data_IF_116703785457
#
_entry.id   IF_116703785457
#
_cell.length_a   1.000
_cell.length_b   1.000
_cell.length_c   1.000
_cell.angle_alpha   90.00
_cell.angle_beta   90.00
_cell.angle_gamma   90.00
#
_symmetry.space_group_name_H-M   'P 1'
#
loop_
_entity.id
_entity.type
_entity.pdbx_description
1 polymer ?
#
# COMPACT_ATOMS: atom_id res chain seq x y z
N UNK A 1 -8.59 11.84 8.64
CA UNK A 1 -8.30 10.28 7.78
C UNK A 1 -7.26 10.71 6.68
N UNK A 2 -7.51 11.03 5.90
CA UNK A 2 -7.24 11.64 4.08
C UNK A 2 -6.01 11.96 4.52
N UNK A 3 -5.37 13.26 4.99
CA UNK A 3 -4.10 13.99 5.37
C UNK A 3 -3.65 12.96 6.03
N UNK A 4 -3.80 11.70 6.82
CA UNK A 4 -2.67 10.88 7.25
C UNK A 4 -1.97 10.57 6.20
N UNK A 5 -2.62 10.20 4.75
CA UNK A 5 -1.56 9.17 4.19
C UNK A 5 -0.84 10.77 2.71
N UNK A 6 -1.31 12.09 3.38
CA UNK A 6 -0.54 12.86 2.47
C UNK A 6 0.57 12.57 2.27
N UNK A 7 1.41 12.42 3.53
CA UNK A 7 3.17 12.09 3.74
C UNK A 7 3.37 10.42 2.45
N UNK A 8 2.49 9.36 2.61
CA UNK A 8 2.66 8.50 1.61
C UNK A 8 2.55 8.99 0.23
N UNK A 9 1.94 9.87 0.04
CA UNK A 9 1.69 10.57 -1.46
C UNK A 9 2.91 10.47 -1.83
N UNK A 10 3.68 11.57 -1.14
CA UNK A 10 4.59 12.42 -1.28
C UNK A 10 5.53 10.52 -1.37
N UNK A 11 6.10 10.15 -0.57
CA UNK A 11 7.08 9.37 -0.75
C UNK A 11 6.91 8.62 -1.80
N UNK A 12 5.53 7.76 -2.22
CA UNK A 12 5.50 7.37 -3.70
C UNK A 12 5.66 7.71 -4.96
N UNK A 13 5.28 9.66 -4.77
CA UNK A 13 5.70 10.23 -5.93
C UNK A 13 6.81 10.02 -6.24
N UNK A 14 8.00 10.69 -5.24
CA UNK A 14 9.39 10.22 -5.20
C UNK A 14 10.07 9.10 -5.23
N UNK A 15 9.21 8.22 -4.97
CA UNK A 15 9.90 6.67 -5.74
C UNK A 15 9.19 6.24 -6.55
N UNK A 16 8.36 6.62 -7.29
CA UNK A 16 8.00 6.65 -8.71
C UNK A 16 9.29 7.23 -9.68
N UNK A 17 9.53 8.50 -9.20
CA UNK A 17 10.46 9.13 -10.11
C UNK A 17 11.95 9.28 -10.70
N UNK A 18 12.40 8.16 -8.64
CA UNK A 18 13.54 7.23 -8.75
C UNK A 18 13.62 6.09 -9.06
N UNK A 19 13.09 5.38 -9.53
CA UNK A 19 12.92 4.13 -9.95
C UNK A 19 12.86 4.73 -11.37
N UNK A 20 12.07 5.52 -12.09
CA UNK A 20 11.99 5.58 -13.53
C UNK A 20 13.01 5.95 -14.34
N UNK A 21 14.03 6.46 -13.22
CA UNK A 21 15.60 7.14 -13.70
C UNK A 21 16.20 5.90 -13.69
N UNK A 22 16.01 4.79 -12.87
CA UNK A 22 16.96 3.74 -12.73
C UNK A 22 17.67 4.18 -11.74
N UNK A 23 17.92 5.19 -10.68
CA UNK A 23 18.89 5.38 -9.95
C UNK A 23 18.70 4.65 -8.37
N UNK A 24 17.69 4.18 -8.31
CA UNK A 24 17.25 3.72 -7.03
C UNK A 24 18.25 1.91 -7.35
N UNK A 25 18.92 2.38 -6.00
CA UNK A 25 19.69 1.05 -4.97
C UNK A 25 18.71 0.54 -4.45
N UNK A 26 18.84 -0.69 -3.88
CA UNK A 26 18.64 -1.33 -2.80
C UNK A 26 17.93 -0.98 -1.21
N UNK A 27 19.04 -0.39 -1.20
CA UNK A 27 19.26 -0.30 0.23
C UNK A 27 18.53 1.63 0.70
N UNK A 28 17.87 2.27 -0.37
CA UNK A 28 17.10 3.32 -0.60
C UNK A 28 16.09 2.77 -0.99
N UNK A 29 15.27 2.32 -1.40
CA UNK A 29 14.38 1.08 -1.82
C UNK A 29 13.65 0.86 -0.56
N UNK A 30 14.63 -0.18 0.34
CA UNK A 30 14.28 -0.39 1.55
C UNK A 30 13.73 0.68 2.12
N UNK A 31 14.61 1.12 2.64
CA UNK A 31 14.52 2.58 3.41
C UNK A 31 13.42 3.65 3.39
N UNK A 32 12.74 3.97 1.96
CA UNK A 32 11.08 4.46 1.35
C UNK A 32 10.54 3.11 1.79
N UNK A 33 10.34 1.99 1.77
CA UNK A 33 9.52 0.97 1.89
C UNK A 33 9.34 1.01 3.63
N UNK A 34 10.15 1.17 4.15
CA UNK A 34 10.19 1.39 5.84
C UNK A 34 9.57 2.54 6.35
N UNK A 35 9.89 3.74 5.48
CA UNK A 35 9.19 4.79 5.72
C UNK A 35 7.88 5.09 5.09
N UNK A 36 7.41 4.45 4.10
CA UNK A 36 6.08 3.59 4.31
C UNK A 36 5.03 3.16 5.10
N UNK A 37 5.69 1.83 5.29
CA UNK A 37 5.57 0.99 6.34
C UNK A 37 4.94 1.75 7.74
N UNK A 38 5.66 2.39 8.14
CA UNK A 38 5.26 3.57 9.44
C UNK A 38 4.60 4.43 9.62
N UNK A 39 4.91 5.24 8.22
CA UNK A 39 3.49 6.24 7.80
C UNK A 39 2.41 5.75 7.67
N UNK A 40 1.93 4.50 6.77
CA UNK A 40 0.98 3.68 6.29
C UNK A 40 0.23 2.91 7.49
N UNK A 41 1.07 2.41 8.51
CA UNK A 41 0.54 1.79 10.01
C UNK A 41 -0.23 2.84 10.73
N UNK A 42 0.01 4.23 10.93
CA UNK A 42 -1.17 4.76 11.87
C UNK A 42 -2.18 5.16 11.10
N UNK A 43 -1.70 5.51 9.79
CA UNK A 43 -2.87 5.95 8.93
C UNK A 43 -3.91 5.53 8.71
N UNK A 44 -3.88 3.63 7.92
CA UNK A 44 -4.46 2.62 8.44
C UNK A 44 -5.33 2.44 9.40
N UNK A 45 -4.72 2.52 10.37
CA UNK A 45 -5.59 2.78 11.73
C UNK A 45 -6.30 3.92 12.39
N UNK A 46 -5.74 4.75 11.82
CA UNK A 46 -6.95 5.88 11.56
C UNK A 46 -7.78 6.64 10.79
N UNK A 47 -7.95 5.55 9.40
CA UNK A 47 -9.46 5.03 8.74
C UNK A 47 -10.25 4.79 9.42
N UNK A 48 -9.11 3.13 9.89
CA UNK A 48 -10.26 2.26 10.69
C UNK A 48 -10.85 3.04 11.90
N UNK A 49 -10.19 3.87 12.73
CA UNK A 49 -10.90 4.15 13.90
C UNK A 49 -11.62 5.11 13.96
N UNK A 50 -11.51 6.63 12.55
CA UNK A 50 -12.71 6.84 12.07
C UNK A 50 -14.02 6.72 11.19
N UNK A 51 -14.24 5.14 10.76
CA UNK A 51 -15.04 4.82 9.98
C UNK A 51 -15.57 5.61 8.76
N UNK A 52 -14.15 6.30 8.23
CA UNK A 52 -14.24 6.99 7.14
C UNK A 52 -14.59 6.67 5.85
N UNK A 53 -15.09 4.81 5.90
CA UNK A 53 -14.42 4.24 4.60
C UNK A 53 -15.48 4.76 3.58
N UNK A 54 -17.03 4.97 3.93
CA UNK A 54 -17.92 5.52 3.27
C UNK A 54 -18.24 7.27 3.12
N UNK A 55 -16.70 7.83 3.59
CA UNK A 55 -16.93 8.75 3.09
C UNK A 55 -16.80 9.61 2.11
N UNK A 56 -17.29 10.28 0.84
CA UNK A 56 -16.66 10.29 -0.42
C UNK A 56 -15.41 10.92 -0.94
N UNK A 57 -14.54 11.21 0.31
CA UNK A 57 -13.36 11.81 -0.47
C UNK A 57 -12.32 10.92 0.03
N UNK A 58 -12.71 9.94 1.00
CA UNK A 58 -11.70 8.82 1.35
C UNK A 58 -11.75 7.51 0.45
N UNK A 59 -13.11 6.92 -0.39
CA UNK A 59 -12.77 6.20 -1.37
C UNK A 59 -12.06 6.41 -2.61
N UNK A 60 -12.08 7.71 -3.56
CA UNK A 60 -10.96 8.13 -4.49
C UNK A 60 -9.55 7.78 -4.35
N UNK A 61 -9.38 8.12 -3.03
CA UNK A 61 -8.22 8.91 -2.23
C UNK A 61 -7.38 7.30 -2.17
N UNK A 62 -8.16 6.49 -1.39
CA UNK A 62 -7.57 4.92 -1.23
C UNK A 62 -7.03 4.22 -2.55
N UNK A 63 -8.51 4.80 -3.50
CA UNK A 63 -7.65 4.10 -4.75
C UNK A 63 -6.70 4.93 -5.03
N UNK A 64 -6.22 5.76 -5.37
CA UNK A 64 -5.09 6.45 -6.00
C UNK A 64 -3.73 6.48 -5.33
N UNK A 65 -3.95 6.12 -3.89
CA UNK A 65 -3.12 5.74 -2.87
C UNK A 65 -2.65 4.14 -3.43
N UNK A 66 -3.64 3.39 -3.31
CA UNK A 66 -3.32 1.94 -3.82
C UNK A 66 -2.81 1.55 -5.15
N UNK A 67 -3.58 2.53 -6.05
CA UNK A 67 -3.17 2.49 -7.59
C UNK A 67 -1.27 2.97 -7.61
N UNK A 68 -1.09 3.94 -6.99
CA UNK A 68 0.60 4.25 -7.21
C UNK A 68 1.25 3.17 -6.88
N UNK A 69 0.57 2.40 -5.44
CA UNK A 69 1.19 1.53 -4.76
C UNK A 69 1.66 0.34 -5.53
N UNK A 70 0.27 0.29 -6.14
CA UNK A 70 0.19 -1.20 -7.01
C UNK A 70 1.15 -1.05 -8.39
N UNK A 71 1.72 0.20 -9.06
CA UNK A 71 2.06 0.67 -10.21
C UNK A 71 3.99 1.10 -9.24
N UNK A 72 4.04 1.12 -8.38
CA UNK A 72 5.11 1.67 -7.62
C UNK A 72 6.07 -0.26 -7.58
N UNK A 73 5.21 -1.13 -6.79
CA UNK A 73 5.54 -2.64 -6.30
C UNK A 73 5.39 -3.06 -8.01
N UNK A 74 5.07 -2.95 -8.70
CA UNK A 74 5.25 -3.36 -10.57
C UNK A 74 6.86 -2.95 -10.89
N UNK A 75 7.07 -1.71 -10.92
CA UNK A 75 8.20 -1.06 -11.02
C UNK A 75 9.00 -1.89 -10.05
N UNK A 76 9.51 -1.62 -9.00
CA UNK A 76 9.79 -2.37 -7.92
C UNK A 76 10.12 -3.91 -7.91
N UNK A 77 9.25 -4.53 -8.70
CA UNK A 77 9.20 -6.07 -9.04
C UNK A 77 10.40 -6.32 -10.32
N UNK A 78 9.93 -5.40 -11.39
CA UNK A 78 10.36 -4.87 -12.43
C UNK A 78 12.34 -4.66 -12.45
N UNK A 79 12.63 -3.86 -11.71
CA UNK A 79 13.54 -3.35 -11.56
C UNK A 79 14.19 -3.88 -10.93
N UNK A 80 14.48 -4.47 -9.31
CA UNK A 80 14.54 -5.53 -8.39
C UNK A 80 14.36 -6.67 -8.64
N UNK A 81 13.71 -7.21 -8.93
CA UNK A 81 13.75 -8.73 -9.39
C UNK A 81 13.34 -9.54 -8.01
N UNK A 82 14.23 -10.46 -7.52
CA UNK A 82 14.31 -11.35 -6.33
C UNK A 82 14.46 -10.47 -4.93
N UNK A 83 15.53 -9.35 -5.32
CA UNK A 83 15.49 -8.68 -4.43
C UNK A 83 14.01 -7.63 -3.36
N UNK A 84 13.38 -7.72 -4.91
CA UNK A 84 12.26 -6.86 -4.41
C UNK A 84 11.57 -7.69 -2.92
N UNK A 85 11.42 -8.78 -2.45
CA UNK A 85 11.03 -9.27 -1.14
C UNK A 85 11.65 -8.96 -0.02
N UNK A 86 12.75 -8.84 -0.16
CA UNK A 86 13.53 -7.94 1.04
C UNK A 86 13.44 -6.80 0.90
N UNK A 87 12.91 -6.02 0.44
CA UNK A 87 12.68 -4.35 -0.19
C UNK A 87 11.12 -4.55 0.48
N UNK A 88 10.28 -5.13 0.51
CA UNK A 88 8.97 -5.05 1.02
C UNK A 88 8.32 -5.68 2.43
N UNK A 89 10.31 -6.50 2.80
CA UNK A 89 10.30 -6.74 4.39
C UNK A 89 9.11 -5.90 5.77
N UNK A 90 9.07 -5.11 5.45
CA UNK A 90 8.66 -3.69 5.99
C UNK A 90 6.94 -3.80 6.54
N UNK A 91 6.49 -4.57 4.96
CA UNK A 91 5.39 -4.08 4.87
C UNK A 91 4.19 -5.68 5.79
N UNK A 92 5.48 -6.96 6.42
CA UNK A 92 4.68 -7.73 6.95
C UNK A 92 4.20 -7.53 7.96
N UNK A 93 5.49 -6.65 8.86
CA UNK A 93 4.91 -5.74 10.00
C UNK A 93 3.97 -4.98 10.49
N UNK A 94 3.15 -4.53 8.81
CA UNK A 94 2.07 -3.58 9.16
C UNK A 94 0.45 -4.41 8.59
N UNK A 95 0.95 -5.83 8.21
CA UNK A 95 0.13 -7.03 7.76
C UNK A 95 -1.27 -6.76 8.58
N UNK A 96 -0.94 -6.65 9.61
CA UNK A 96 -2.19 -7.06 10.28
C UNK A 96 -2.84 -6.23 10.36
N UNK A 97 -2.65 -5.02 10.59
CA UNK A 97 -3.00 -3.11 10.58
C UNK A 97 -3.77 -3.46 8.90
N UNK A 98 -2.99 -4.18 7.87
CA UNK A 98 -3.66 -4.01 6.80
C UNK A 98 -4.88 -4.87 6.67
N UNK A 99 -4.94 -6.18 7.01
CA UNK A 99 -6.17 -6.86 7.76
C UNK A 99 -7.04 -6.57 7.54
N UNK A 100 -6.79 -5.54 9.00
CA UNK A 100 -7.92 -4.91 9.74
C UNK A 100 -8.69 -3.41 8.72
N UNK A 101 -7.84 -3.47 8.00
CA UNK A 101 -8.23 -1.80 7.15
C UNK A 101 -9.20 -3.19 5.81
N UNK A 102 -8.64 -3.68 5.51
CA UNK A 102 -9.47 -4.68 4.41
C UNK A 102 -10.75 -5.28 4.98
N UNK A 103 -10.75 -5.61 5.62
CA UNK A 103 -12.30 -6.12 6.51
C UNK A 103 -13.21 -4.86 6.97
N UNK A 104 -12.90 -4.07 7.17
CA UNK A 104 -13.62 -2.87 7.54
C UNK A 104 -13.92 -2.06 5.90
N UNK A 105 -12.71 -1.67 5.54
CA UNK A 105 -13.37 -1.17 3.85
C UNK A 105 -14.24 -2.26 3.28
N UNK A 106 -14.71 -3.51 3.26
CA UNK A 106 -15.53 -4.27 2.91
C UNK A 106 -16.82 -4.11 4.05
N UNK A 107 -17.06 -3.83 5.05
CA UNK A 107 -18.17 -3.19 5.59
C UNK A 107 -18.94 -1.80 5.11
N UNK A 108 -18.18 -1.26 3.97
CA UNK A 108 -18.69 0.17 3.58
C UNK A 108 -19.34 0.22 2.12
N UNK A 109 -20.34 0.97 2.04
CA UNK A 109 -20.83 0.93 0.70
C UNK A 109 -19.85 1.25 -0.42
N UNK A 110 -18.80 1.61 0.08
CA UNK A 110 -17.57 1.70 -1.43
C UNK A 110 -16.96 0.28 -1.93
N UNK A 111 -17.40 -0.95 -1.01
CA UNK A 111 -15.88 -1.60 -0.92
C UNK A 111 -15.70 -2.47 -2.45
N UNK A 112 -17.09 -2.21 -3.26
CA UNK A 112 -16.83 -2.47 -4.84
C UNK A 112 -15.36 -1.49 -5.29
N UNK A 113 -15.48 -0.29 -5.33
CA UNK A 113 -14.33 1.01 -5.39
C UNK A 113 -13.10 0.50 -4.99
N UNK A 114 -12.61 0.08 -3.47
CA UNK A 114 -11.94 -0.52 -2.87
C UNK A 114 -11.36 -1.62 -3.23
N UNK A 115 -11.88 -2.70 -3.84
CA UNK A 115 -11.50 -3.75 -4.34
C UNK A 115 -11.01 -3.63 -5.54
N UNK A 116 -11.07 -2.67 -6.55
CA UNK A 116 -10.56 -2.55 -7.72
C UNK A 116 -8.62 -2.26 -7.60
N UNK A 117 -9.00 -1.54 -6.81
CA UNK A 117 -7.30 -0.63 -6.52
C UNK A 117 -6.59 -1.70 -5.68
N UNK A 118 -7.26 -2.40 -4.18
CA UNK A 118 -6.24 -3.17 -3.47
C UNK A 118 -5.94 -4.63 -4.12
N UNK A 119 -7.07 -4.83 -5.03
CA UNK A 119 -7.09 -6.37 -5.06
C UNK A 119 -5.26 -6.67 -5.86
N UNK A 120 -5.11 -5.68 -7.18
CA UNK A 120 -3.92 -5.97 -7.87
C UNK A 120 -2.73 -5.61 -6.74
N UNK A 121 -2.49 -4.92 -5.90
CA UNK A 121 -1.50 -4.38 -4.71
C UNK A 121 -1.55 -5.74 -3.95
N UNK A 122 -2.51 -6.47 -3.59
CA UNK A 122 -2.53 -7.74 -2.58
C UNK A 122 -1.94 -8.80 -3.67
N UNK A 123 -2.51 -8.83 -4.92
CA UNK A 123 -1.97 -9.76 -5.79
C UNK A 123 -0.14 -9.95 -6.02
N UNK A 124 -0.11 -8.58 -6.03
CA UNK A 124 1.32 -8.23 -5.83
C UNK A 124 1.97 -8.61 -5.05
N UNK A 125 1.66 -8.02 -3.75
CA UNK A 125 2.68 -8.30 -2.64
C UNK A 125 2.30 -9.40 -2.45
N UNK A 126 1.69 -10.78 -2.55
CA UNK A 126 0.95 -11.71 -1.67
C UNK A 126 2.24 -12.94 -2.21
N UNK A 127 2.79 -12.69 -3.15
CA UNK A 127 4.09 -13.69 -3.64
C UNK A 127 5.39 -13.45 -2.70
N UNK A 128 5.07 -11.98 -1.50
CA UNK A 128 6.21 -11.75 -0.85
C UNK A 128 5.96 -11.73 0.75
N UNK A 129 4.74 -11.23 0.51
CA UNK A 129 3.65 -11.39 1.89
C UNK A 129 3.11 -12.49 2.00
N UNK A 130 3.02 -13.77 2.06
CA UNK A 130 1.81 -15.04 2.27
C UNK A 130 1.24 -14.28 3.05
N UNK A 131 1.77 -13.44 4.50
CA UNK A 131 0.24 -12.99 5.63
C UNK A 131 -0.88 -12.45 5.02
N UNK A 132 -0.78 -11.25 3.60
CA UNK A 132 -1.70 -10.66 2.57
C UNK A 132 -2.37 -11.51 1.86
N UNK A 133 -1.66 -12.57 1.39
CA UNK A 133 -2.43 -13.95 0.50
C UNK A 133 -3.88 -14.24 1.27
N UNK A 134 -3.49 -14.27 2.36
CA UNK A 134 -5.05 -14.63 3.44
C UNK A 134 -6.22 -13.93 3.48
N UNK A 135 -6.27 -12.67 2.39
CA UNK A 135 -7.42 -11.39 2.26
C UNK A 135 -7.61 -11.86 1.26
N UNK A 136 -7.46 -13.02 0.21
CA UNK A 136 -7.93 -13.49 -0.79
C UNK A 136 -9.26 -13.53 -0.63
N UNK A 137 -9.95 -12.78 -1.06
CA UNK A 137 -11.12 -12.78 -0.80
C UNK A 137 -12.31 -12.01 -0.68
N UNK A 138 -11.65 -10.20 -1.03
CA UNK A 138 -12.63 -10.01 -1.31
C UNK A 138 -13.10 -10.57 -2.81
#
# INVERSE_FOLDING_TARGET
AVQAFQPVLGLLGQMQGSIASGAMSHSVASSYVNQLASQLQPSLNGINACGCFGAPTVAPFINSVFSQMNQMMQSFQSSFGDAFGGIVSPFQQIAPTFQSFIQHSQQSSSSSRFSQSINPFVNTMQSFIPSLGGIRGF
#
